data_IF_902849295515
#
_entry.id   IF_902849295515
#
_cell.length_a   1.000
_cell.length_b   1.000
_cell.length_c   1.000
_cell.angle_alpha   90.00
_cell.angle_beta   90.00
_cell.angle_gamma   90.00
#
_symmetry.space_group_name_H-M   'P 1'
#
loop_
_entity.id
_entity.type
_entity.pdbx_description
1 polymer ?
#
# COMPACT_ATOMS: atom_id res chain seq x y z
N UNK A 1 18.26 -30.24 -26.06
CA UNK A 1 18.83 -29.87 -25.41
C UNK A 1 18.10 -28.51 -25.52
N UNK A 2 17.91 -27.20 -24.33
CA UNK A 2 17.50 -25.88 -24.45
C UNK A 2 17.68 -25.00 -25.86
N UNK A 3 16.71 -23.88 -25.62
CA UNK A 3 16.41 -23.17 -24.46
C UNK A 3 14.82 -22.34 -24.49
N UNK A 4 13.59 -22.72 -23.75
CA UNK A 4 12.75 -21.58 -23.29
C UNK A 4 13.36 -20.69 -23.08
N UNK A 5 13.25 -19.55 -23.78
CA UNK A 5 13.73 -18.60 -23.23
C UNK A 5 12.27 -17.60 -22.51
N UNK A 6 12.56 -18.37 -21.11
CA UNK A 6 11.86 -17.60 -19.89
C UNK A 6 11.78 -15.85 -19.71
N UNK A 7 10.66 -15.47 -20.82
CA UNK A 7 10.25 -14.51 -20.59
C UNK A 7 9.45 -13.95 -19.38
N UNK A 8 10.32 -13.91 -18.52
CA UNK A 8 9.97 -13.33 -16.62
C UNK A 8 9.74 -11.90 -17.50
N UNK A 9 7.94 -11.69 -17.49
CA UNK A 9 7.38 -10.17 -17.68
C UNK A 9 7.59 -9.90 -16.83
N UNK A 10 8.67 -8.28 -17.18
CA UNK A 10 9.39 -7.36 -16.53
C UNK A 10 8.12 -6.95 -15.69
N UNK A 11 8.42 -7.47 -14.41
CA UNK A 11 7.49 -6.86 -12.96
C UNK A 11 7.98 -5.79 -12.79
N UNK A 12 7.19 -4.73 -13.70
CA UNK A 12 7.31 -3.06 -13.61
C UNK A 12 7.30 -2.68 -11.86
N UNK A 13 8.25 -1.91 -11.21
CA UNK A 13 8.32 -1.60 -10.02
C UNK A 13 7.40 -0.24 -10.12
N UNK A 14 6.27 -0.03 -9.17
CA UNK A 14 5.92 0.76 -8.77
C UNK A 14 6.59 1.91 -8.21
N UNK A 15 6.55 3.26 -9.20
CA UNK A 15 6.57 4.65 -8.57
C UNK A 15 6.37 4.80 -7.24
N UNK A 16 7.15 5.07 -6.37
CA UNK A 16 6.72 5.94 -4.86
C UNK A 16 6.16 7.09 -5.29
N UNK A 17 5.33 7.29 -4.67
CA UNK A 17 4.55 8.67 -4.00
C UNK A 17 5.60 9.49 -3.49
N UNK A 18 5.59 10.71 -4.37
CA UNK A 18 6.14 11.84 -3.48
C UNK A 18 4.72 12.77 -3.01
N UNK A 19 5.62 13.07 -1.21
CA UNK A 19 4.49 13.97 -1.30
C UNK A 19 5.22 15.29 -0.44
N UNK A 20 5.27 16.17 -0.35
CA UNK A 20 5.15 17.47 0.19
C UNK A 20 4.31 17.41 1.75
N UNK A 21 4.33 17.38 3.18
CA UNK A 21 4.05 17.72 3.61
C UNK A 21 4.14 19.33 4.64
N UNK A 22 2.84 20.44 4.75
CA UNK A 22 3.25 21.76 5.07
C UNK A 22 2.21 22.58 6.08
N UNK A 23 2.73 22.27 7.15
CA UNK A 23 1.80 22.91 8.16
C UNK A 23 2.47 23.43 8.88
N UNK A 24 1.74 24.51 9.81
CA UNK A 24 1.72 25.39 10.62
C UNK A 24 1.65 25.36 11.91
N UNK A 25 1.46 24.26 12.52
CA UNK A 25 1.12 23.90 13.91
C UNK A 25 0.69 21.98 13.59
N UNK A 26 0.76 21.92 14.82
CA UNK A 26 0.74 20.16 15.17
C UNK A 26 -1.04 19.98 15.20
N UNK A 27 -1.82 20.97 15.09
CA UNK A 27 -3.20 20.74 15.14
C UNK A 27 -3.85 20.84 13.34
N UNK A 28 -3.00 20.91 12.54
CA UNK A 28 -3.05 20.76 11.16
C UNK A 28 -3.14 19.24 10.37
N UNK A 29 -1.96 18.88 10.94
CA UNK A 29 -1.36 17.32 11.30
C UNK A 29 -2.77 16.21 11.38
N UNK A 30 -3.51 16.82 12.57
CA UNK A 30 -4.53 16.12 13.30
C UNK A 30 -5.86 16.35 12.12
N UNK A 31 -6.14 17.64 12.02
CA UNK A 31 -7.19 17.63 10.84
C UNK A 31 -6.51 16.82 9.51
N UNK A 32 -5.17 17.11 9.19
CA UNK A 32 -5.40 16.30 7.90
C UNK A 32 -5.44 14.84 7.93
N UNK A 33 -4.91 14.46 9.31
CA UNK A 33 -4.86 13.16 9.39
C UNK A 33 -7.09 12.37 9.97
N UNK A 34 -7.08 13.41 9.78
CA UNK A 34 -8.83 13.16 10.17
C UNK A 34 -9.65 13.30 9.12
N UNK A 35 -9.36 14.08 7.75
CA UNK A 35 -10.09 13.58 6.62
C UNK A 35 -10.38 12.73 5.93
N UNK A 36 -11.60 12.64 5.41
CA UNK A 36 -11.65 11.48 4.91
C UNK A 36 -11.00 10.50 3.44
N UNK A 37 -10.95 12.09 2.80
CA UNK A 37 -9.78 12.12 1.72
C UNK A 37 -8.73 11.69 1.41
N UNK A 38 -8.10 12.19 2.48
CA UNK A 38 -6.87 12.01 2.95
C UNK A 38 -6.35 10.87 3.63
N UNK A 39 -7.29 10.10 4.59
CA UNK A 39 -7.27 8.79 5.12
C UNK A 39 -7.65 7.79 3.74
N UNK A 40 -8.33 7.70 2.63
CA UNK A 40 -8.57 7.13 1.56
C UNK A 40 -7.94 6.94 0.75
N UNK A 41 -6.77 8.18 0.30
CA UNK A 41 -5.63 8.19 -0.41
C UNK A 41 -4.74 6.90 0.25
N UNK A 42 -4.08 7.26 1.78
CA UNK A 42 -3.49 6.40 2.46
C UNK A 42 -3.68 4.96 2.38
N UNK A 43 -4.79 4.69 2.42
CA UNK A 43 -5.69 3.18 2.59
C UNK A 43 -5.46 2.79 0.95
N UNK A 44 -5.46 3.33 -0.35
CA UNK A 44 -5.26 3.28 -1.36
C UNK A 44 -3.41 2.85 -1.89
N UNK A 45 -3.16 3.92 -1.13
CA UNK A 45 -1.71 3.75 -0.69
C UNK A 45 -0.77 2.60 -0.57
N UNK A 46 -1.34 2.24 0.68
CA UNK A 46 -1.06 0.83 1.23
C UNK A 46 -1.49 -0.24 1.02
N UNK A 47 -2.58 -0.50 0.71
CA UNK A 47 -3.05 -1.79 -0.70
C UNK A 47 -2.14 -1.65 -2.19
N UNK A 48 -1.92 -0.16 -2.49
CA UNK A 48 -1.11 -0.96 -4.33
C UNK A 48 0.13 -1.13 -3.77
N UNK A 49 0.58 0.10 -3.31
CA UNK A 49 2.09 -0.96 -2.40
C UNK A 49 2.08 -2.42 -1.97
N UNK A 50 1.61 -2.67 -1.10
CA UNK A 50 1.59 -4.54 -0.32
C UNK A 50 1.30 -5.19 -1.80
N UNK A 51 0.49 -4.48 -3.17
CA UNK A 51 0.44 -5.89 -3.45
C UNK A 51 1.14 -5.81 -4.72
N UNK A 52 2.24 -4.82 -4.79
CA UNK A 52 3.13 -4.57 -5.92
C UNK A 52 4.24 -5.34 -5.41
N UNK A 53 4.17 -5.08 -4.03
CA UNK A 53 5.70 -5.89 -2.86
C UNK A 53 5.47 -7.43 -3.10
N UNK A 54 4.34 -8.04 -2.68
CA UNK A 54 3.89 -8.91 -2.97
C UNK A 54 4.09 -10.10 -4.78
N UNK A 55 4.01 -9.18 -5.39
CA UNK A 55 3.81 -9.46 -6.67
C UNK A 55 5.23 -9.47 -6.91
N UNK A 56 6.29 -8.47 -6.57
CA UNK A 56 7.62 -8.43 -6.50
C UNK A 56 8.58 -9.89 -5.87
N UNK A 57 7.86 -10.21 -4.90
CA UNK A 57 8.47 -10.74 -3.55
C UNK A 57 9.59 -9.74 -2.44
N UNK A 58 9.07 -8.51 -2.38
CA UNK A 58 9.67 -7.60 -1.64
C UNK A 58 9.75 -8.20 -0.10
N UNK A 59 10.65 -7.67 0.58
CA UNK A 59 10.74 -7.81 2.34
C UNK A 59 9.60 -6.65 2.75
N UNK A 60 9.10 -5.67 1.86
CA UNK A 60 9.19 -3.97 2.63
C UNK A 60 8.44 -3.66 1.31
N UNK A 61 7.44 -2.55 1.77
CA UNK A 61 6.52 -2.35 0.69
C UNK A 61 6.94 -0.50 1.15
N UNK A 62 7.27 0.39 -0.23
CA UNK A 62 7.30 1.79 0.20
C UNK A 62 6.49 2.29 -0.11
N UNK A 63 5.63 3.14 0.65
CA UNK A 63 4.41 3.80 0.48
C UNK A 63 4.76 5.11 0.02
N UNK A 64 5.34 6.45 0.56
CA UNK A 64 5.77 7.64 0.44
C UNK A 64 7.46 7.82 0.34
N UNK A 65 7.76 9.00 -0.15
CA UNK A 65 8.91 9.19 0.36
C UNK A 65 8.67 10.82 0.05
N UNK A 66 8.71 11.30 1.40
CA UNK A 66 8.40 12.83 2.27
C UNK A 66 9.58 13.29 2.04
N UNK A 67 9.32 14.56 0.72
CA UNK A 67 11.05 14.71 0.72
C UNK A 67 11.46 16.04 1.27
N UNK A 68 10.28 17.42 1.21
CA UNK A 68 10.38 17.80 2.45
C UNK A 68 11.47 17.59 3.98
N UNK A 69 10.40 16.57 4.53
CA UNK A 69 11.44 16.00 5.32
C UNK A 69 12.70 14.93 5.35
N UNK A 70 12.97 14.69 3.96
CA UNK A 70 13.68 13.49 3.93
C UNK A 70 13.71 12.36 4.63
N UNK A 71 12.21 11.62 4.65
CA UNK A 71 11.66 10.60 5.19
C UNK A 71 11.35 9.68 4.08
N UNK A 72 11.74 8.34 3.78
CA UNK A 72 10.40 7.54 3.44
C UNK A 72 9.91 6.36 4.43
N UNK A 73 8.50 6.64 4.23
CA UNK A 73 7.65 5.84 5.00
C UNK A 73 7.12 3.78 4.20
N UNK A 74 7.54 3.06 5.17
CA UNK A 74 8.08 1.84 4.83
C UNK A 74 7.08 1.21 5.32
N UNK A 75 6.12 0.25 5.07
CA UNK A 75 5.54 -1.15 5.41
C UNK A 75 6.32 -2.19 5.28
N UNK A 76 7.24 -3.03 6.58
CA UNK A 76 7.84 -4.34 6.46
C UNK A 76 6.41 -5.34 5.83
N UNK A 77 7.23 -6.63 5.70
CA UNK A 77 6.34 -7.91 5.43
C UNK A 77 5.30 -8.09 6.01
N UNK A 78 5.84 -8.17 7.59
CA UNK A 78 5.50 -9.09 8.90
C UNK A 78 4.34 -7.96 9.25
N UNK A 79 4.04 -6.72 8.49
CA UNK A 79 2.62 -6.10 8.94
C UNK A 79 2.18 -6.11 7.68
N UNK A 80 2.11 -6.80 6.45
CA UNK A 80 1.38 -6.82 5.48
C UNK A 80 -0.24 -7.10 6.18
N UNK A 81 -0.27 -8.55 6.68
CA UNK A 81 -1.41 -9.10 6.81
C UNK A 81 -2.49 -8.34 8.17
N UNK A 82 -1.80 -7.11 8.93
CA UNK A 82 -2.79 -6.99 10.13
C UNK A 82 -3.09 -5.45 9.60
N UNK A 83 -2.54 -5.06 7.91
CA UNK A 83 -2.61 -3.79 7.46
C UNK A 83 -4.00 -4.14 6.29
N UNK A 84 -3.54 -5.27 5.60
CA UNK A 84 -4.79 -5.69 4.86
C UNK A 84 -5.84 -5.76 5.93
N UNK A 85 -5.59 -6.45 6.42
CA UNK A 85 -7.14 -6.35 7.55
C UNK A 85 -7.90 -5.06 7.68
N UNK A 86 -6.77 -4.21 8.29
CA UNK A 86 -7.74 -2.94 8.52
C UNK A 86 -8.15 -2.31 7.11
N UNK A 87 -7.69 -2.39 6.35
CA UNK A 87 -7.97 -2.15 4.85
C UNK A 87 -9.30 -3.05 4.65
N UNK A 88 -9.41 -3.83 4.95
CA UNK A 88 -11.19 -4.78 4.35
C UNK A 88 -12.05 -4.34 5.84
N UNK A 89 -11.48 -4.10 6.49
CA UNK A 89 -12.71 -3.05 7.47
C UNK A 89 -12.99 -1.93 6.62
N UNK A 90 -12.13 -1.10 7.05
CA UNK A 90 -12.60 0.40 5.62
C UNK A 90 -13.32 -0.08 4.83
N UNK A 91 -13.21 -0.76 3.58
CA UNK A 91 -13.60 -1.35 2.69
C UNK A 91 -15.37 -1.93 3.10
N UNK A 92 -15.90 -2.67 4.51
CA UNK A 92 -16.65 -3.24 5.05
C UNK A 92 -17.74 -1.94 5.29
N UNK A 93 -16.65 -0.37 6.08
CA UNK A 93 -17.67 0.48 6.53
C UNK A 93 -18.41 0.96 5.34
N UNK A 94 -17.35 0.94 3.72
CA UNK A 94 -17.46 1.77 2.83
C UNK A 94 -18.85 1.29 1.87
N UNK A 95 -19.32 -0.50 2.50
CA UNK A 95 -20.07 -1.04 1.41
C UNK A 95 -19.35 -1.65 0.41
N UNK A 96 -17.81 -1.15 -0.02
CA UNK A 96 -17.21 -2.14 -1.22
C UNK A 96 -16.80 -3.54 -0.89
N UNK A 97 -17.87 -4.66 -1.27
CA UNK A 97 -17.55 -5.44 -0.98
C UNK A 97 -16.62 -6.50 -1.91
N UNK A 98 -16.96 -5.91 -3.11
CA UNK A 98 -16.45 -6.57 -4.41
C UNK A 98 -15.09 -6.38 -3.67
N UNK A 99 -14.53 -5.33 -3.19
CA UNK A 99 -12.71 -5.31 -3.07
C UNK A 99 -12.39 -6.05 -1.95
N UNK A 100 -13.51 -5.95 -1.11
CA UNK A 100 -13.34 -6.94 0.15
C UNK A 100 -12.68 -8.74 -0.13
N UNK A 101 -13.92 -9.35 -1.09
CA UNK A 101 -13.31 -10.28 -1.94
C UNK A 101 -11.91 -10.37 -2.43
N UNK A 102 -11.91 -9.60 -3.43
CA UNK A 102 -10.14 -9.59 -4.19
C UNK A 102 -8.99 -9.55 -2.83
N UNK A 103 -9.37 -8.57 -1.93
CA UNK A 103 -8.57 -8.45 -0.63
C UNK A 103 -8.60 -10.02 -0.23
N UNK A 104 -9.58 -10.98 0.42
CA UNK A 104 -8.88 -12.22 1.07
C UNK A 104 -8.59 -12.87 -0.48
N UNK A 105 -8.59 -12.99 -1.62
CA UNK A 105 -8.40 -13.88 -2.62
C UNK A 105 -6.88 -13.60 -2.39
N UNK A 106 -6.28 -12.19 -2.40
CA UNK A 106 -4.79 -12.06 -2.14
C UNK A 106 -4.31 -11.92 -0.94
N UNK A 107 -5.07 -12.41 0.10
CA UNK A 107 -4.06 -12.65 1.59
C UNK A 107 -4.35 -14.25 1.53
N UNK A 108 -5.31 -14.87 0.73
CA UNK A 108 -5.13 -16.53 0.69
C UNK A 108 -3.82 -16.91 -0.34
N UNK A 109 -3.65 -16.21 -1.14
CA UNK A 109 -2.78 -16.57 -2.58
C UNK A 109 -1.52 -16.14 -2.31
N UNK A 110 -1.11 -15.05 -1.34
CA UNK A 110 0.21 -14.98 -0.46
C UNK A 110 0.25 -15.80 0.66
N UNK A 111 -0.54 -16.77 1.49
CA UNK A 111 -0.26 -17.28 2.57
C UNK A 111 0.22 -16.03 3.38
N UNK A 112 -0.77 -15.20 3.66
CA UNK A 112 -0.65 -14.06 4.60
C UNK A 112 -0.89 -14.22 6.03
#
# INVERSE_FOLDING_TARGET
MKNEENKMEDIKKREVTNIELVWDNQEDLFNLAARPEFKDFVIEECLSAIVSSLKNGDDKAELFNVFNMSIILEIKKLQFKPILRKINKHFITNEEYERCNELKKLITKYEL
#
